data_IF_526843360103
#
_entry.id   IF_526843360103
#
_cell.length_a   1.000
_cell.length_b   1.000
_cell.length_c   1.000
_cell.angle_alpha   90.00
_cell.angle_beta   90.00
_cell.angle_gamma   90.00
#
_symmetry.space_group_name_H-M   'P 1'
#
loop_
_entity.id
_entity.type
_entity.pdbx_description
1 polymer ?
#
# COMPACT_ATOMS: atom_id res chain seq x y z
N UNK A 1 -0.65 42.42 -20.51
CA UNK A 1 0.25 41.88 -19.85
C UNK A 1 0.01 41.78 -18.53
N UNK A 2 0.18 40.31 -18.03
CA UNK A 2 0.07 39.55 -16.71
C UNK A 2 1.14 39.64 -15.87
N UNK A 3 1.79 40.13 -15.22
CA UNK A 3 2.66 39.82 -13.99
C UNK A 3 2.31 39.79 -12.45
N UNK A 4 1.72 38.99 -12.33
CA UNK A 4 1.05 38.89 -11.30
C UNK A 4 2.18 37.77 -10.77
N UNK A 5 3.23 38.42 -10.09
CA UNK A 5 4.15 37.54 -9.56
C UNK A 5 3.42 36.54 -8.12
N UNK A 6 3.72 35.39 -8.42
CA UNK A 6 3.25 34.46 -7.50
C UNK A 6 4.29 34.59 -6.15
N UNK A 7 4.38 35.23 -5.70
CA UNK A 7 5.27 35.35 -4.46
C UNK A 7 4.91 33.78 -3.77
N UNK A 8 6.01 32.59 -3.78
CA UNK A 8 5.59 31.93 -3.13
C UNK A 8 5.62 32.10 -1.43
N UNK A 9 4.67 32.80 -0.91
CA UNK A 9 4.63 33.00 0.65
C UNK A 9 5.08 32.21 1.46
N UNK A 10 5.90 31.64 2.08
CA UNK A 10 7.12 31.16 2.76
C UNK A 10 5.61 30.85 3.83
N UNK A 11 5.28 29.73 3.93
CA UNK A 11 4.44 29.36 5.08
C UNK A 11 5.09 29.15 6.48
N UNK A 12 4.19 29.20 7.22
CA UNK A 12 4.57 29.57 9.18
C UNK A 12 5.16 28.05 9.28
N UNK A 13 4.63 26.68 8.28
CA UNK A 13 4.91 25.79 8.44
C UNK A 13 5.91 25.26 7.67
N UNK A 14 6.64 25.88 6.03
CA UNK A 14 7.37 26.14 6.23
C UNK A 14 8.84 26.73 6.44
N UNK A 15 8.72 27.41 7.64
CA UNK A 15 9.75 27.99 8.22
C UNK A 15 10.13 26.88 9.67
N UNK A 16 8.70 26.12 9.73
CA UNK A 16 8.91 25.26 11.12
C UNK A 16 10.06 24.09 10.79
N UNK A 17 9.70 23.58 8.68
CA UNK A 17 10.02 22.65 8.91
C UNK A 17 11.87 23.04 8.73
N UNK A 18 11.99 24.27 8.54
CA UNK A 18 13.02 24.58 8.07
C UNK A 18 13.99 24.50 9.26
N UNK A 19 13.55 24.85 10.76
CA UNK A 19 13.75 25.40 11.34
C UNK A 19 14.32 23.69 12.20
N UNK A 20 13.29 23.03 11.93
CA UNK A 20 13.83 21.59 12.16
C UNK A 20 15.21 20.99 11.96
N UNK A 21 15.05 21.01 10.24
CA UNK A 21 16.44 20.58 9.46
C UNK A 21 17.38 21.51 9.87
N UNK A 22 17.57 22.88 10.30
CA UNK A 22 18.78 23.56 10.62
C UNK A 22 19.35 23.20 11.94
N UNK A 23 18.45 22.54 13.05
CA UNK A 23 18.50 21.63 14.49
C UNK A 23 18.97 20.81 13.90
N UNK A 24 18.41 19.53 13.23
CA UNK A 24 19.02 18.11 12.54
C UNK A 24 20.64 18.95 12.38
N UNK A 25 20.95 19.55 11.53
CA UNK A 25 22.13 19.49 10.38
C UNK A 25 23.12 20.33 11.61
N UNK A 26 22.57 21.47 12.84
CA UNK A 26 23.15 21.58 13.81
C UNK A 26 23.89 20.60 14.74
N UNK A 27 23.12 19.44 15.38
CA UNK A 27 23.18 18.23 15.44
C UNK A 27 24.61 17.18 15.25
N UNK A 28 24.84 16.97 14.01
CA UNK A 28 25.29 16.55 13.22
C UNK A 28 26.40 17.21 13.41
N UNK A 29 26.74 18.52 13.18
CA UNK A 29 27.61 19.24 13.25
C UNK A 29 28.67 19.03 14.42
N UNK A 30 27.71 19.53 15.87
CA UNK A 30 27.64 19.01 17.20
C UNK A 30 28.88 17.38 17.19
N UNK A 31 27.74 16.13 17.12
CA UNK A 31 28.39 15.01 16.71
C UNK A 31 30.26 14.96 16.08
N UNK A 32 30.27 15.77 15.00
CA UNK A 32 31.41 15.15 13.88
C UNK A 32 32.56 15.99 15.26
N UNK A 33 32.37 17.12 16.11
CA UNK A 33 33.46 17.90 16.83
C UNK A 33 33.81 17.09 18.43
N UNK A 34 32.02 16.00 18.56
CA UNK A 34 32.32 15.51 19.78
C UNK A 34 33.14 14.07 19.60
N UNK A 35 32.79 13.18 18.49
CA UNK A 35 33.57 12.15 17.63
C UNK A 35 35.09 12.71 17.89
N UNK A 36 35.59 13.96 17.05
CA UNK A 36 36.85 14.39 17.08
C UNK A 36 37.60 14.52 18.22
N UNK A 37 36.96 15.04 19.50
CA UNK A 37 37.41 15.28 21.05
C UNK A 37 37.69 13.86 21.31
N UNK A 38 36.65 12.92 21.25
CA UNK A 38 36.90 11.53 21.80
C UNK A 38 38.21 11.07 21.13
N UNK A 39 38.55 11.02 19.98
CA UNK A 39 39.33 10.47 19.23
C UNK A 39 40.60 10.98 19.69
N UNK A 40 40.60 12.40 20.10
CA UNK A 40 41.75 12.81 20.74
C UNK A 40 41.85 12.73 22.13
N UNK A 41 41.16 12.78 23.02
CA UNK A 41 41.14 12.25 24.43
C UNK A 41 41.35 10.79 24.63
N UNK A 42 41.50 9.94 23.47
CA UNK A 42 41.91 8.67 23.30
C UNK A 42 43.24 8.58 23.20
N UNK A 43 43.64 9.69 22.34
CA UNK A 43 44.86 9.20 21.96
C UNK A 43 46.23 10.07 23.04
N UNK A 44 45.51 11.10 23.82
CA UNK A 44 45.97 11.27 24.43
C UNK A 44 45.98 10.45 26.24
N UNK A 45 45.18 9.85 26.24
CA UNK A 45 44.44 8.75 27.05
C UNK A 45 46.10 7.28 27.27
N UNK A 46 46.22 7.45 25.89
CA UNK A 46 47.27 6.17 25.40
C UNK A 46 48.54 6.55 25.46
N UNK A 47 49.14 8.24 25.09
CA UNK A 47 50.24 8.76 25.27
C UNK A 47 50.51 8.51 27.20
N UNK A 48 50.18 8.92 28.08
CA UNK A 48 49.69 8.98 29.41
C UNK A 48 50.30 7.80 29.50
N UNK A 49 49.70 6.74 28.78
CA UNK A 49 50.14 5.30 30.04
C UNK A 49 51.18 4.99 29.53
N UNK A 50 51.67 5.50 28.15
CA UNK A 50 53.20 5.07 27.81
C UNK A 50 54.34 6.05 28.34
N UNK A 51 53.85 7.45 28.89
CA UNK A 51 54.61 7.91 29.70
C UNK A 51 54.77 7.27 31.41
N UNK A 52 53.61 6.33 31.68
CA UNK A 52 53.35 5.99 32.89
C UNK A 52 52.81 6.74 33.86
N UNK A 53 52.24 7.70 33.10
CA UNK A 53 51.84 8.77 34.44
C UNK A 53 49.86 8.34 34.50
N UNK A 54 49.34 7.58 35.45
CA UNK A 54 48.17 6.52 35.39
C UNK A 54 47.38 7.61 35.66
N UNK A 55 47.47 8.90 36.76
CA UNK A 55 46.33 9.71 37.21
C UNK A 55 46.12 10.40 36.34
N UNK A 56 46.80 11.02 34.96
CA UNK A 56 46.59 11.74 33.77
C UNK A 56 45.72 10.98 33.39
N UNK A 57 46.04 9.33 32.98
CA UNK A 57 45.66 8.71 31.60
C UNK A 57 44.18 8.64 32.69
N UNK A 58 43.88 7.91 34.11
CA UNK A 58 42.33 8.36 34.41
C UNK A 58 41.31 9.38 34.06
N UNK A 59 41.94 10.90 34.17
CA UNK A 59 41.25 11.70 33.98
C UNK A 59 40.70 11.89 32.43
N UNK A 60 41.87 11.70 31.24
CA UNK A 60 41.57 11.25 29.99
C UNK A 60 40.33 10.81 29.91
N UNK A 61 40.67 9.52 30.14
CA UNK A 61 39.17 8.11 30.26
C UNK A 61 37.89 8.78 30.75
N UNK A 62 38.17 9.11 31.91
CA UNK A 62 36.72 10.30 32.33
C UNK A 62 35.91 11.08 31.77
N UNK A 63 36.85 12.34 31.02
CA UNK A 63 36.47 12.94 30.29
C UNK A 63 36.20 12.29 28.22
N UNK A 64 36.32 11.07 27.96
CA UNK A 64 36.16 10.42 27.19
C UNK A 64 34.94 9.76 27.76
N UNK A 65 34.69 9.45 28.48
CA UNK A 65 33.34 8.77 29.02
C UNK A 65 32.70 9.53 29.46
N UNK A 66 32.33 10.76 29.72
CA UNK A 66 31.69 12.01 29.99
C UNK A 66 31.20 12.68 28.26
N UNK A 67 32.33 12.81 27.20
CA UNK A 67 31.73 12.77 25.98
C UNK A 67 30.74 11.83 25.45
N UNK A 68 31.33 10.47 25.35
CA UNK A 68 30.42 9.28 25.00
C UNK A 68 28.77 9.29 25.34
N UNK A 69 28.64 9.84 26.94
CA UNK A 69 27.42 9.99 27.58
C UNK A 69 26.92 11.10 26.59
N UNK A 70 27.47 12.50 26.39
CA UNK A 70 27.06 13.31 25.47
C UNK A 70 26.35 13.15 24.35
N UNK A 71 27.21 11.96 23.29
CA UNK A 71 27.71 11.72 22.24
C UNK A 71 26.28 10.66 21.87
N UNK A 72 25.76 10.27 23.08
CA UNK A 72 25.19 8.99 23.03
C UNK A 72 24.05 9.94 23.07
N UNK A 73 23.34 10.98 24.47
CA UNK A 73 22.24 11.65 24.64
C UNK A 73 22.02 12.46 22.77
N UNK A 74 23.02 13.01 21.92
CA UNK A 74 22.72 13.65 20.88
C UNK A 74 22.12 12.89 20.14
N UNK A 75 22.63 11.23 19.73
CA UNK A 75 21.97 10.64 18.68
C UNK A 75 20.44 10.22 18.89
N UNK A 76 20.17 10.41 20.18
CA UNK A 76 18.77 10.28 20.95
C UNK A 76 18.02 11.28 20.26
N UNK A 77 18.31 11.98 20.11
CA UNK A 77 17.75 13.48 19.75
C UNK A 77 17.77 13.85 18.96
N UNK A 78 18.99 13.51 17.66
CA UNK A 78 19.13 13.30 16.14
C UNK A 78 17.89 12.30 16.07
N UNK A 79 17.75 11.23 16.01
CA UNK A 79 16.49 10.19 15.78
C UNK A 79 15.64 10.73 16.08
N UNK A 80 15.32 11.61 17.53
CA UNK A 80 13.77 12.03 17.24
C UNK A 80 13.54 13.14 16.50
N UNK A 81 14.30 13.94 16.29
CA UNK A 81 14.44 14.60 15.32
C UNK A 81 14.01 14.42 14.04
N UNK A 82 14.79 13.14 13.41
CA UNK A 82 14.30 12.62 12.55
C UNK A 82 12.77 12.06 12.09
N UNK A 83 12.65 11.00 13.52
CA UNK A 83 11.40 10.87 13.67
C UNK A 83 10.01 12.18 13.55
N UNK A 84 10.41 13.22 13.76
CA UNK A 84 9.40 14.22 14.01
C UNK A 84 9.15 14.86 12.31
N UNK A 85 10.27 14.97 11.83
CA UNK A 85 10.37 15.50 10.82
C UNK A 85 9.37 14.51 9.90
N UNK A 86 9.79 13.07 9.44
CA UNK A 86 9.20 11.93 8.94
C UNK A 86 7.74 12.03 9.10
N UNK A 87 6.97 12.58 10.71
CA UNK A 87 5.97 12.71 10.94
C UNK A 87 5.41 13.78 10.32
N UNK A 88 6.06 15.00 10.36
CA UNK A 88 5.27 16.48 9.31
C UNK A 88 5.03 15.84 8.16
N UNK A 89 6.45 15.43 7.66
CA UNK A 89 6.35 15.37 5.84
C UNK A 89 5.35 14.41 5.77
N UNK A 90 4.76 13.06 6.35
CA UNK A 90 3.91 12.21 6.21
C UNK A 90 2.36 13.35 6.49
N UNK A 91 2.02 13.92 7.56
CA UNK A 91 0.76 14.88 7.62
C UNK A 91 0.65 15.82 6.54
N UNK A 92 1.99 16.51 5.79
CA UNK A 92 1.36 17.08 4.68
C UNK A 92 0.89 16.14 3.42
N UNK A 93 1.26 15.24 3.84
CA UNK A 93 0.97 14.65 2.44
C UNK A 93 -0.88 13.94 2.77
N UNK A 94 -0.61 13.93 4.25
CA UNK A 94 -1.99 13.48 4.75
C UNK A 94 -3.03 14.56 4.20
N UNK A 95 -3.01 15.47 4.57
CA UNK A 95 -3.30 16.63 3.98
C UNK A 95 -3.94 16.71 2.82
N UNK A 96 -3.01 16.74 2.12
CA UNK A 96 -3.27 16.81 0.32
C UNK A 96 -3.88 15.64 0.21
N UNK A 97 -4.05 14.47 0.76
CA UNK A 97 -5.01 12.88 0.19
C UNK A 97 -6.59 13.80 0.75
N UNK A 98 -6.27 14.33 1.95
CA UNK A 98 -7.86 14.66 2.39
C UNK A 98 -8.75 16.11 1.96
N UNK A 99 -7.58 16.49 1.13
CA UNK A 99 -8.25 17.63 0.30
C UNK A 99 -8.79 17.07 -1.24
N UNK A 100 -7.78 16.28 -1.67
CA UNK A 100 -8.17 15.65 -2.66
C UNK A 100 -9.55 14.43 -2.55
N UNK A 101 -9.83 14.11 -1.61
CA UNK A 101 -10.97 12.97 -1.20
C UNK A 101 -12.16 14.04 -1.34
N UNK A 102 -11.55 15.42 -0.36
CA UNK A 102 -13.08 15.90 -0.44
C UNK A 102 -13.26 16.75 -1.93
N UNK A 103 -12.72 17.08 -2.71
CA UNK A 103 -12.82 17.79 -3.96
C UNK A 103 -13.35 16.52 -4.71
N UNK A 104 -12.77 14.89 -4.76
CA UNK A 104 -13.43 14.07 -5.53
C UNK A 104 -14.76 13.75 -5.16
N UNK A 105 -14.86 13.91 -3.66
CA UNK A 105 -16.56 14.10 -3.13
C UNK A 105 -17.78 15.07 -3.90
N UNK A 106 -16.48 16.47 -3.84
CA UNK A 106 -17.85 17.33 -4.16
C UNK A 106 -17.84 16.85 -5.51
N UNK A 107 -17.36 16.71 -6.63
CA UNK A 107 -16.95 15.97 -8.12
C UNK A 107 -18.29 14.86 -8.05
N UNK A 108 -18.05 13.90 -7.28
CA UNK A 108 -18.83 13.24 -7.57
C UNK A 108 -20.88 13.61 -7.04
N UNK A 109 -20.99 14.31 -5.99
CA UNK A 109 -21.91 15.18 -5.56
C UNK A 109 -22.28 15.61 -7.10
N UNK A 110 -21.46 16.49 -8.03
CA UNK A 110 -22.00 17.17 -9.15
C UNK A 110 -22.68 16.22 -9.69
N UNK A 111 -21.85 15.09 -10.41
CA UNK A 111 -22.26 14.50 -11.39
C UNK A 111 -23.25 13.72 -10.65
N UNK A 112 -23.38 13.18 -9.45
CA UNK A 112 -25.09 12.62 -9.20
C UNK A 112 -26.44 13.79 -8.95
N UNK A 113 -25.66 15.09 -9.24
CA UNK A 113 -26.88 16.07 -9.18
C UNK A 113 -27.35 15.98 -10.88
N UNK A 114 -26.19 15.72 -11.40
CA UNK A 114 -26.70 15.61 -12.94
C UNK A 114 -27.33 14.65 -13.26
N UNK A 115 -27.07 13.47 -12.98
CA UNK A 115 -27.69 12.22 -12.91
C UNK A 115 -29.11 12.37 -12.69
N UNK A 116 -29.08 13.33 -12.40
CA UNK A 116 -31.24 13.46 -11.48
C UNK A 116 -31.10 13.45 -10.51
N UNK A 117 -30.11 13.81 -9.58
CA UNK A 117 -30.06 13.43 -8.01
C UNK A 117 -30.60 12.06 -7.66
N UNK A 118 -31.37 12.30 -6.34
CA UNK A 118 -32.13 11.61 -5.80
C UNK A 118 -33.24 11.00 -6.27
N UNK A 119 -33.72 11.89 -6.95
CA UNK A 119 -35.21 12.05 -7.48
C UNK A 119 -35.70 11.20 -8.70
N UNK A 120 -34.28 11.31 -9.31
CA UNK A 120 -34.19 10.67 -10.58
C UNK A 120 -34.17 8.85 -10.26
N UNK A 121 -33.71 8.68 -8.92
CA UNK A 121 -33.21 7.20 -8.56
C UNK A 121 -34.57 6.82 -7.98
N UNK A 122 -35.28 7.70 -7.18
CA UNK A 122 -36.09 7.59 -6.63
C UNK A 122 -37.64 6.90 -7.77
N UNK A 123 -37.90 8.13 -8.68
CA UNK A 123 -38.62 8.08 -9.98
C UNK A 123 -38.14 6.49 -10.88
N UNK A 124 -36.94 6.07 -10.70
CA UNK A 124 -36.77 4.82 -11.55
C UNK A 124 -37.44 4.15 -10.55
N UNK A 125 -37.38 3.80 -9.29
CA UNK A 125 -37.38 2.93 -8.06
C UNK A 125 -38.85 2.68 -8.50
N UNK A 126 -39.54 3.89 -8.24
CA UNK A 126 -41.26 4.02 -8.40
C UNK A 126 -41.47 3.29 -9.56
N UNK A 127 -41.41 3.88 -10.60
CA UNK A 127 -41.89 3.49 -11.98
C UNK A 127 -40.97 1.92 -12.63
N UNK A 128 -39.91 1.67 -12.17
CA UNK A 128 -40.03 -0.38 -11.84
C UNK A 128 -41.01 -1.09 -10.66
N UNK A 129 -40.94 -0.52 -9.73
CA UNK A 129 -42.03 -0.89 -8.85
C UNK A 129 -43.98 -1.10 -9.57
N UNK A 130 -43.80 0.42 -9.83
CA UNK A 130 -45.29 0.36 -10.89
C UNK A 130 -45.28 -0.88 -11.81
N UNK A 131 -44.05 -1.05 -12.70
CA UNK A 131 -44.23 -1.51 -14.06
C UNK A 131 -44.62 -3.21 -13.41
N UNK A 132 -43.78 -3.88 -12.08
CA UNK A 132 -43.76 -4.74 -11.74
C UNK A 132 -45.29 -5.38 -11.12
N UNK A 133 -45.79 -4.19 -10.72
CA UNK A 133 -46.98 -3.98 -10.17
C UNK A 133 -48.41 -4.55 -11.45
N UNK A 134 -47.77 -3.75 -12.45
CA UNK A 134 -48.70 -3.61 -13.18
C UNK A 134 -48.48 -4.92 -14.15
N UNK A 135 -47.24 -5.63 -14.27
CA UNK A 135 -46.61 -7.20 -14.89
C UNK A 135 -47.71 -7.92 -14.16
N UNK A 136 -47.53 -8.41 -12.58
CA UNK A 136 -48.43 -9.25 -11.52
C UNK A 136 -49.79 -8.38 -12.16
N UNK A 137 -50.76 -7.40 -12.10
CA UNK A 137 -51.87 -7.61 -12.16
C UNK A 137 -52.04 -8.25 -13.86
N UNK A 138 -51.58 -8.20 -14.68
CA UNK A 138 -51.78 -8.47 -15.89
C UNK A 138 -51.51 -10.33 -15.79
N UNK A 139 -50.68 -10.76 -15.12
CA UNK A 139 -50.25 -12.16 -14.99
C UNK A 139 -51.82 -12.54 -14.13
N UNK A 140 -51.96 -11.74 -13.01
CA UNK A 140 -53.51 -11.71 -12.19
C UNK A 140 -54.79 -12.27 -13.44
N UNK A 141 -54.65 -11.49 -14.35
CA UNK A 141 -55.99 -11.56 -15.23
C UNK A 141 -55.35 -12.42 -16.30
N UNK A 142 -54.53 -13.22 -16.52
CA UNK A 142 -54.39 -13.88 -17.64
C UNK A 142 -54.70 -15.48 -16.84
N UNK A 143 -53.89 -15.44 -15.30
CA UNK A 143 -54.10 -17.12 -14.96
C UNK A 143 -55.39 -16.93 -14.50
N UNK A 144 -56.43 -15.81 -14.26
CA UNK A 144 -58.07 -16.16 -14.09
C UNK A 144 -58.41 -16.44 -15.34
N UNK A 145 -58.52 -16.02 -16.40
CA UNK A 145 -58.92 -16.51 -17.49
C UNK A 145 -58.37 -17.65 -18.51
N UNK A 146 -57.14 -18.43 -18.25
CA UNK A 146 -56.29 -19.45 -18.92
C UNK A 146 -56.90 -20.77 -18.25
N UNK A 147 -57.45 -21.32 -19.01
CA UNK A 147 -57.81 -22.91 -18.65
C UNK A 147 -56.31 -23.91 -18.07
N UNK A 148 -56.58 -24.63 -17.42
CA UNK A 148 -55.50 -25.77 -17.24
C UNK A 148 -54.88 -26.28 -18.67
N UNK A 149 -55.75 -26.35 -19.60
CA UNK A 149 -55.72 -27.21 -20.67
C UNK A 149 -54.05 -25.81 -21.95
N UNK A 150 -54.74 -24.89 -21.81
CA UNK A 150 -54.69 -23.82 -22.52
C UNK A 150 -53.07 -23.84 -21.71
N UNK A 151 -52.86 -23.48 -20.70
CA UNK A 151 -51.77 -23.25 -19.91
C UNK A 151 -50.33 -24.99 -20.75
N UNK A 152 -51.44 -25.91 -20.40
CA UNK A 152 -49.82 -27.05 -20.82
C UNK A 152 -49.59 -26.74 -22.26
N UNK A 153 -50.74 -26.17 -23.28
CA UNK A 153 -50.63 -26.11 -24.41
C UNK A 153 -49.66 -24.69 -24.87
N UNK A 154 -49.39 -23.78 -23.82
CA UNK A 154 -48.38 -22.80 -23.32
C UNK A 154 -46.97 -23.83 -23.25
N UNK A 155 -46.90 -24.13 -22.40
CA UNK A 155 -46.15 -24.86 -21.70
C UNK A 155 -45.39 -26.14 -22.82
N UNK A 156 -45.88 -26.77 -23.50
CA UNK A 156 -45.72 -27.66 -25.29
C UNK A 156 -44.96 -26.80 -26.06
N UNK A 157 -45.27 -25.28 -26.11
CA UNK A 157 -44.82 -24.60 -26.79
C UNK A 157 -43.41 -23.74 -26.57
N UNK A 158 -43.36 -23.05 -25.09
CA UNK A 158 -42.36 -22.80 -25.11
C UNK A 158 -41.10 -23.80 -24.79
N UNK A 159 -41.36 -25.13 -24.63
CA UNK A 159 -40.04 -26.07 -24.57
C UNK A 159 -40.19 -26.71 -25.81
N UNK A 160 -40.92 -26.06 -26.79
CA UNK A 160 -40.54 -26.47 -28.29
C UNK A 160 -39.38 -25.48 -28.61
N UNK A 161 -39.77 -23.86 -28.66
CA UNK A 161 -39.03 -22.69 -28.74
C UNK A 161 -37.35 -22.82 -27.81
N UNK A 162 -37.86 -23.60 -26.26
CA UNK A 162 -36.24 -23.56 -25.97
C UNK A 162 -35.40 -25.04 -26.47
N UNK A 163 -36.07 -26.01 -27.03
CA UNK A 163 -35.66 -26.68 -27.96
C UNK A 163 -35.16 -26.57 -29.12
N UNK A 164 -35.99 -24.81 -30.41
CA UNK A 164 -35.29 -24.42 -31.36
C UNK A 164 -34.37 -23.73 -30.56
N UNK A 165 -34.24 -23.11 -29.74
CA UNK A 165 -33.31 -21.84 -29.14
C UNK A 165 -31.90 -22.34 -29.05
N UNK A 166 -32.20 -23.60 -28.11
CA UNK A 166 -31.36 -24.39 -27.55
C UNK A 166 -30.45 -25.73 -28.56
N UNK A 167 -31.36 -25.92 -29.88
CA UNK A 167 -31.40 -26.28 -31.25
C UNK A 167 -29.73 -26.25 -31.81
N UNK A 168 -29.27 -24.81 -31.70
CA UNK A 168 -28.36 -24.17 -32.56
C UNK A 168 -27.06 -24.51 -31.06
N UNK A 169 -26.74 -25.16 -29.79
CA UNK A 169 -26.10 -25.07 -29.67
C UNK A 169 -26.02 -26.93 -28.85
N UNK A 170 -26.20 -27.66 -29.72
CA UNK A 170 -25.28 -29.12 -29.58
C UNK A 170 -24.15 -28.85 -30.49
N UNK A 171 -23.06 -28.31 -30.27
CA UNK A 171 -21.50 -28.49 -31.09
C UNK A 171 -21.60 -30.07 -31.00
N UNK A 172 -21.28 -30.61 -31.92
CA UNK A 172 -20.59 -32.05 -31.60
C UNK A 172 -19.21 -32.09 -31.05
N UNK A 173 -19.22 -33.37 -30.10
CA UNK A 173 -17.58 -33.77 -29.49
C UNK A 173 -16.65 -33.71 -30.40
N UNK A 174 -15.67 -32.71 -30.08
CA UNK A 174 -14.58 -32.64 -30.34
C UNK A 174 -14.04 -34.13 -30.88
N UNK A 175 -13.54 -34.43 -32.22
CA UNK A 175 -12.93 -35.05 -32.33
C UNK A 175 -11.74 -35.41 -31.53
N UNK A 176 -11.04 -36.96 -30.53
CA UNK A 176 -10.23 -36.91 -30.26
C UNK A 176 -9.12 -37.44 -31.25
N UNK A 177 -8.05 -36.07 -31.37
CA UNK A 177 -6.82 -36.61 -31.78
C UNK A 177 -5.86 -36.99 -30.78
N UNK A 178 -5.52 -38.13 -32.11
CA UNK A 178 -5.25 -39.00 -31.46
C UNK A 178 -3.78 -38.86 -30.94
N UNK A 179 -3.37 -38.89 -29.69
CA UNK A 179 -1.83 -38.97 -29.06
C UNK A 179 -0.40 -38.92 -29.75
N UNK A 180 -0.30 -38.98 -30.59
CA UNK A 180 0.96 -38.85 -31.63
C UNK A 180 1.42 -37.89 -32.44
N UNK A 181 2.91 -37.48 -32.23
CA UNK A 181 3.45 -36.76 -33.05
C UNK A 181 3.66 -35.07 -32.68
N UNK A 182 4.18 -34.72 -31.56
CA UNK A 182 4.75 -33.44 -31.32
C UNK A 182 6.03 -33.30 -31.16
N UNK A 183 7.08 -32.69 -31.50
CA UNK A 183 8.62 -32.97 -31.68
C UNK A 183 8.82 -32.37 -29.68
N UNK A 184 9.57 -32.93 -29.13
CA UNK A 184 10.65 -32.91 -27.91
C UNK A 184 10.64 -31.72 -27.57
N UNK A 185 10.50 -30.56 -26.92
CA UNK A 185 11.19 -28.85 -26.46
C UNK A 185 11.98 -29.69 -25.18
N UNK A 186 12.83 -29.01 -25.24
CA UNK A 186 13.87 -28.84 -23.95
C UNK A 186 13.71 -28.82 -22.86
N UNK A 187 13.66 -30.17 -21.44
CA UNK A 187 13.36 -29.84 -19.94
C UNK A 187 14.58 -29.06 -19.72
N UNK A 188 14.06 -27.61 -19.23
CA UNK A 188 14.74 -27.31 -17.98
C UNK A 188 14.15 -26.08 -17.40
N UNK A 189 13.71 -27.02 -16.28
CA UNK A 189 13.30 -25.80 -14.93
C UNK A 189 14.45 -25.93 -13.75
N UNK A 190 14.36 -24.77 -13.45
CA UNK A 190 15.32 -24.59 -12.88
C UNK A 190 15.03 -25.30 -11.16
N UNK A 191 16.23 -26.00 -10.58
CA UNK A 191 16.01 -26.72 -9.72
C UNK A 191 15.89 -26.05 -8.43
N UNK A 192 15.03 -25.71 -7.56
CA UNK A 192 15.67 -25.06 -6.07
C UNK A 192 16.59 -25.55 -5.70
N UNK A 193 17.03 -24.71 -4.84
CA UNK A 193 18.28 -24.71 -3.86
C UNK A 193 17.89 -25.16 -2.28
N UNK A 194 17.36 -25.56 -1.62
CA UNK A 194 17.43 -25.93 -0.45
C UNK A 194 17.45 -27.19 -0.34
N UNK A 195 18.52 -27.09 1.34
CA UNK A 195 19.10 -28.65 1.95
C UNK A 195 20.49 -29.48 1.55
N UNK A 196 21.50 -28.11 1.07
CA UNK A 196 23.20 -28.14 1.61
C UNK A 196 23.45 -27.55 2.72
N UNK A 197 22.75 -27.20 3.90
CA UNK A 197 23.76 -26.79 5.03
C UNK A 197 23.31 -27.66 6.11
N UNK A 198 22.86 -28.86 6.16
CA UNK A 198 22.51 -29.67 7.59
C UNK A 198 23.25 -31.16 8.04
N UNK A 199 24.96 -31.17 6.66
CA UNK A 199 25.65 -32.74 6.61
C UNK A 199 26.61 -32.37 7.25
N UNK A 200 27.28 -30.92 7.56
CA UNK A 200 29.01 -30.67 7.75
C UNK A 200 29.14 -30.66 9.27
N UNK A 201 28.54 -31.31 10.20
CA UNK A 201 28.12 -31.24 11.56
C UNK A 201 27.80 -32.27 12.52
N UNK A 202 28.44 -33.92 11.95
CA UNK A 202 28.78 -34.94 12.53
C UNK A 202 30.41 -35.82 11.94
N UNK A 203 31.39 -35.74 12.95
CA UNK A 203 32.47 -36.23 12.94
C UNK A 203 32.42 -38.27 13.05
N UNK A 204 33.11 -38.64 12.38
CA UNK A 204 33.21 -40.22 12.56
C UNK A 204 34.83 -39.82 13.65
N UNK A 205 34.35 -40.40 14.78
CA UNK A 205 35.55 -40.97 15.81
C UNK A 205 35.34 -42.55 15.11
N UNK A 206 36.82 -43.52 15.72
CA UNK A 206 37.17 -44.94 15.91
C UNK A 206 36.78 -45.67 14.66
N UNK A 207 38.37 -45.76 14.30
CA UNK A 207 39.08 -47.08 14.30
C UNK A 207 40.35 -47.06 15.06
#
# INVERSE_FOLDING_TARGET
MGNSSSSNKISAQDKAILDLKNQRDKLHQYQKRITTITTRETDIAKECLRSGHKEKALLALRRKKYQESLLSKTDQQLAQLQALTSDVEFALIQKDVLFGLQQGTSVLKEIHKEMGGLEKVEMILSESEEARAYQQEINDMLSGKISSEDEDDVEDELEAMEREARGVQSMPDAPSLTKDELPNAPDALPATREKAARRQAAEPMAA
#
